data_IF_236342441201
#
_entry.id   IF_236342441201
#
_cell.length_a   1.000
_cell.length_b   1.000
_cell.length_c   1.000
_cell.angle_alpha   90.00
_cell.angle_beta   90.00
_cell.angle_gamma   90.00
#
_symmetry.space_group_name_H-M   'P 1'
#
loop_
_entity.id
_entity.type
_entity.pdbx_description
1 polymer ?
#
# COMPACT_ATOMS: atom_id res chain seq x y z
N UNK A 1 27.71 12.34 -13.78
CA UNK A 1 27.14 11.47 -13.47
C UNK A 1 26.41 11.24 -13.28
N UNK A 2 25.86 11.52 -13.26
CA UNK A 2 25.44 11.13 -12.59
C UNK A 2 24.77 10.66 -12.54
N UNK A 3 24.30 10.44 -11.94
CA UNK A 3 23.41 9.69 -12.46
C UNK A 3 22.36 9.98 -11.63
N UNK A 4 21.41 10.47 -11.62
CA UNK A 4 20.67 10.11 -10.74
C UNK A 4 19.77 9.29 -11.25
N UNK A 5 18.85 8.19 -10.21
CA UNK A 5 18.05 7.49 -11.09
C UNK A 5 16.66 8.91 -10.47
N UNK A 6 15.88 8.35 -10.92
CA UNK A 6 14.34 8.55 -10.73
C UNK A 6 14.30 7.45 -10.34
N UNK A 7 13.95 7.03 -9.11
CA UNK A 7 13.53 6.42 -8.35
C UNK A 7 12.16 6.59 -8.36
N UNK A 8 11.32 5.65 -8.28
CA UNK A 8 9.66 5.75 -7.57
C UNK A 8 9.80 5.73 -6.32
N UNK A 9 9.08 6.79 -5.92
CA UNK A 9 8.77 7.24 -4.68
C UNK A 9 8.80 6.70 -3.51
N UNK A 10 10.20 5.81 -2.88
CA UNK A 10 10.54 5.19 -1.98
C UNK A 10 10.02 5.88 -0.55
N UNK A 11 9.43 6.59 -0.57
CA UNK A 11 9.07 7.72 0.40
C UNK A 11 7.95 7.17 1.28
N UNK A 12 8.14 6.42 1.95
CA UNK A 12 6.98 6.07 2.65
C UNK A 12 5.78 6.66 3.33
N UNK A 13 6.21 8.12 3.30
CA UNK A 13 5.13 8.92 3.65
C UNK A 13 4.18 9.07 2.97
N UNK A 14 4.78 9.23 1.79
CA UNK A 14 3.70 9.29 0.45
C UNK A 14 3.04 8.49 0.29
N UNK A 15 3.51 7.33 0.42
CA UNK A 15 2.53 5.95 0.63
C UNK A 15 1.42 5.75 1.38
N UNK A 16 1.57 6.43 2.87
CA UNK A 16 1.14 6.67 3.98
C UNK A 16 -0.11 7.18 3.02
N UNK A 17 0.20 8.59 2.67
CA UNK A 17 -0.52 9.48 2.48
C UNK A 17 -1.73 8.28 1.83
N UNK A 18 -0.98 8.66 0.73
CA UNK A 18 -1.94 8.36 -0.18
C UNK A 18 -3.16 6.96 0.40
N UNK A 19 -2.67 6.12 1.12
CA UNK A 19 -3.22 4.86 1.66
C UNK A 19 -4.37 5.54 2.67
N UNK A 20 -4.20 6.90 3.17
CA UNK A 20 -4.85 7.07 4.29
C UNK A 20 -5.64 8.38 3.71
N UNK A 21 -5.66 8.62 2.49
CA UNK A 21 -6.73 9.51 2.05
C UNK A 21 -8.02 9.44 1.49
N UNK A 22 -8.33 7.91 1.79
CA UNK A 22 -9.52 7.54 1.36
C UNK A 22 -9.69 6.84 -0.13
N UNK A 23 -8.53 6.80 -0.67
CA UNK A 23 -8.44 6.65 -1.98
C UNK A 23 -9.00 4.92 -2.33
N UNK A 24 -8.23 4.11 -0.97
CA UNK A 24 -8.62 3.41 -0.96
C UNK A 24 -9.50 2.67 -0.01
N UNK A 25 -11.32 2.43 -0.08
CA UNK A 25 -11.89 1.79 1.22
C UNK A 25 -11.43 0.92 1.84
N UNK A 26 -11.49 1.41 2.95
CA UNK A 26 -11.56 0.26 4.51
C UNK A 26 -10.33 0.61 4.85
N UNK A 27 -9.39 1.38 4.41
CA UNK A 27 -8.05 1.90 4.84
C UNK A 27 -8.11 3.38 5.49
N UNK A 28 -8.02 3.26 7.02
CA UNK A 28 -7.68 4.70 7.45
C UNK A 28 -6.35 5.12 7.66
N UNK A 29 -6.18 6.24 8.32
CA UNK A 29 -4.73 6.86 8.28
C UNK A 29 -4.07 5.59 9.11
N UNK A 30 -4.78 5.26 10.36
CA UNK A 30 -4.07 4.74 11.18
C UNK A 30 -3.83 3.33 10.33
N UNK A 31 -4.26 2.40 9.88
CA UNK A 31 -4.66 1.69 9.02
C UNK A 31 -3.53 1.69 8.12
N UNK A 32 -3.48 2.84 7.23
CA UNK A 32 -2.31 2.98 6.41
C UNK A 32 -1.01 2.97 6.74
N UNK A 33 -0.74 3.56 7.82
CA UNK A 33 0.80 3.84 8.66
C UNK A 33 0.96 2.46 8.96
N UNK A 34 0.02 1.42 9.74
CA UNK A 34 0.64 0.43 10.16
C UNK A 34 0.82 -0.78 8.61
N UNK A 35 0.36 -0.46 7.58
CA UNK A 35 0.68 -1.00 6.35
C UNK A 35 1.73 -0.80 6.26
N UNK A 36 1.96 0.42 5.86
CA UNK A 36 3.72 1.26 5.60
C UNK A 36 4.67 0.65 6.46
N UNK A 37 4.23 1.05 7.87
CA UNK A 37 5.60 0.28 8.74
C UNK A 37 5.42 -1.05 8.60
N UNK A 38 4.89 -1.88 8.09
CA UNK A 38 5.39 -2.77 7.95
C UNK A 38 6.15 -3.49 6.95
N UNK A 39 5.83 -2.89 5.62
CA UNK A 39 6.00 -3.10 3.89
C UNK A 39 7.20 -2.02 3.87
N UNK A 40 6.47 -0.75 4.51
CA UNK A 40 7.38 0.36 3.43
C UNK A 40 7.47 0.92 2.38
N UNK A 41 8.54 0.34 1.68
CA UNK A 41 8.09 0.70 0.11
C UNK A 41 7.81 -0.12 -0.84
N UNK A 42 7.46 -1.58 -0.03
CA UNK A 42 7.26 -2.44 -0.67
C UNK A 42 5.62 -2.55 -0.97
N UNK A 43 5.02 -1.59 -0.43
CA UNK A 43 3.56 -1.62 -0.03
C UNK A 43 2.51 -1.97 -1.10
N UNK A 44 3.43 -1.48 -1.92
CA UNK A 44 2.52 -1.53 -3.32
C UNK A 44 2.64 -2.28 -4.40
N UNK A 45 4.00 -2.77 -4.32
CA UNK A 45 4.15 -4.08 -4.65
C UNK A 45 3.76 -5.51 -4.06
N UNK A 46 3.57 -5.49 -2.69
CA UNK A 46 2.78 -6.20 -2.16
C UNK A 46 1.36 -6.09 -2.06
N UNK A 47 0.98 -5.40 -2.23
CA UNK A 47 -0.51 -5.03 -2.67
C UNK A 47 -0.66 -6.07 -4.36
N UNK A 48 -0.05 -5.62 -4.89
CA UNK A 48 -0.49 -6.14 -6.43
C UNK A 48 -0.09 -7.33 -6.59
N UNK A 49 1.27 -7.82 -6.08
CA UNK A 49 1.48 -9.41 -6.28
C UNK A 49 1.42 -10.25 -5.10
N UNK A 50 1.56 -9.91 -3.71
CA UNK A 50 0.88 -10.40 -3.04
C UNK A 50 0.07 -9.79 -1.98
N UNK A 51 -1.28 -9.71 -2.24
CA UNK A 51 -2.23 -8.93 -1.35
C UNK A 51 -2.01 -10.04 -0.61
N UNK A 52 -2.02 -11.11 -0.67
CA UNK A 52 -2.73 -11.71 0.70
C UNK A 52 -1.95 -11.65 2.00
N UNK A 53 -0.52 -10.98 1.58
CA UNK A 53 0.10 -10.69 2.45
C UNK A 53 0.17 -9.49 3.52
N UNK A 54 -0.88 -8.86 2.87
CA UNK A 54 -1.40 -7.56 4.09
C UNK A 54 -2.53 -8.40 5.02
N UNK A 55 -2.79 -9.28 5.32
CA UNK A 55 -3.71 -9.82 6.24
C UNK A 55 -2.70 -10.47 7.15
N UNK A 56 -1.33 -10.02 7.39
CA UNK A 56 -0.51 -9.99 8.27
C UNK A 56 -0.62 -9.04 9.41
N UNK A 57 -1.20 -7.82 8.45
CA UNK A 57 -1.05 -6.35 9.30
C UNK A 57 -2.34 -6.55 10.20
N UNK A 58 -2.26 -6.32 11.61
CA UNK A 58 -2.97 -6.35 12.67
C UNK A 58 -4.03 -5.16 11.98
N UNK A 59 -5.56 -5.99 11.67
CA UNK A 59 -6.48 -5.13 11.35
C UNK A 59 -7.02 -5.52 10.01
N UNK A 60 -6.26 -6.05 9.45
CA UNK A 60 -6.56 -6.63 7.79
C UNK A 60 -6.72 -7.93 7.99
N UNK A 61 -8.01 -8.45 7.51
CA UNK A 61 -8.57 -9.34 7.43
C UNK A 61 -8.34 -10.45 5.62
N UNK A 62 -7.91 -11.38 5.10
CA UNK A 62 -7.80 -11.80 3.91
C UNK A 62 -8.44 -11.30 2.94
N UNK A 63 -10.36 -11.09 3.58
CA UNK A 63 -11.24 -10.63 2.72
C UNK A 63 -10.94 -9.03 1.94
N UNK A 64 -10.29 -8.43 3.77
CA UNK A 64 -9.69 -7.31 3.59
C UNK A 64 -8.99 -6.94 2.03
N UNK A 65 -7.70 -7.70 2.66
CA UNK A 65 -6.98 -7.58 1.66
C UNK A 65 -6.88 -7.99 0.21
N UNK A 66 -8.17 -9.31 -0.40
CA UNK A 66 -8.16 -9.04 -1.44
C UNK A 66 -9.09 -7.29 -1.59
N UNK A 67 -10.16 -7.38 -0.88
CA UNK A 67 -10.63 -5.98 -1.71
C UNK A 67 -9.29 -4.77 -2.11
N UNK A 68 -8.84 -4.60 -1.21
CA UNK A 68 -7.58 -3.56 -1.66
C UNK A 68 -7.16 -3.64 -2.46
N UNK A 69 -6.73 -5.26 -2.44
CA UNK A 69 -5.99 -5.21 -3.85
C UNK A 69 -6.74 -4.58 -5.50
N UNK A 70 -8.38 -5.25 -4.86
CA UNK A 70 -8.93 -5.23 -6.25
C UNK A 70 -9.02 -3.23 -6.58
N UNK A 71 -9.41 -2.86 -5.67
CA UNK A 71 -9.41 -1.22 -5.58
C UNK A 71 -8.40 -0.63 -6.50
N UNK A 72 -6.97 -1.54 -5.91
CA UNK A 72 -5.83 -0.71 -6.58
C UNK A 72 -5.64 -1.25 -7.72
N UNK A 73 -6.44 -1.87 -7.84
CA UNK A 73 -6.33 -2.71 -9.53
C UNK A 73 -7.02 -1.98 -10.52
N UNK A 74 -8.43 -1.56 -9.86
CA UNK A 74 -9.02 -0.51 -10.36
C UNK A 74 -8.59 0.35 -11.21
N UNK A 75 -7.90 1.07 -10.20
CA UNK A 75 -7.09 2.62 -10.40
C UNK A 75 -6.16 2.39 -11.51
N UNK A 76 -5.58 1.17 -11.30
CA UNK A 76 -4.37 1.89 -12.60
C UNK A 76 -4.62 1.30 -14.11
N UNK A 77 -4.63 1.89 -14.19
CA UNK A 77 -5.07 2.15 -16.07
C UNK A 77 -4.13 1.66 -17.11
#
# INVERSE_FOLDING_TARGET
MESYEIKPPEDTLAIERYLGSGAIKGIGAALAKRIVKKFKADTFRIIEEEPERLSEVKGISERMAMEISSQVEEKRE
#
